data_IF_032667730259
#
_entry.id   IF_032667730259
#
_cell.length_a   1.000
_cell.length_b   1.000
_cell.length_c   1.000
_cell.angle_alpha   90.00
_cell.angle_beta   90.00
_cell.angle_gamma   90.00
#
_symmetry.space_group_name_H-M   'P 1'
#
loop_
_entity.id
_entity.type
_entity.pdbx_description
1 polymer ?
#
# COMPACT_ATOMS: atom_id res chain seq x y z
N UNK A 1 18.42 -21.24 -1.22
CA UNK A 1 17.62 -21.38 0.48
C UNK A 1 15.95 -21.42 -0.16
N UNK A 2 15.48 -20.47 -1.05
CA UNK A 2 14.01 -20.38 -0.95
C UNK A 2 13.30 -22.02 -2.64
N UNK A 3 14.49 -21.89 -3.15
CA UNK A 3 13.99 -23.17 -4.28
C UNK A 3 13.98 -24.65 -3.40
N UNK A 4 14.55 -24.93 -2.24
CA UNK A 4 14.14 -26.15 -1.29
C UNK A 4 13.23 -26.02 -0.91
N UNK A 5 12.75 -25.09 -0.29
CA UNK A 5 11.32 -24.57 0.82
C UNK A 5 10.59 -24.75 -0.33
N UNK A 6 10.70 -24.58 -1.34
CA UNK A 6 9.12 -24.08 -2.40
C UNK A 6 8.45 -25.17 -3.20
N UNK A 7 10.19 -26.23 -2.75
CA UNK A 7 9.50 -27.49 -3.79
C UNK A 7 8.91 -28.58 -3.27
N UNK A 8 8.53 -28.21 -1.07
CA UNK A 8 7.63 -28.78 -0.44
C UNK A 8 6.21 -27.73 -0.38
N UNK A 9 6.25 -27.19 -1.20
CA UNK A 9 4.98 -26.38 -0.94
C UNK A 9 3.96 -26.57 -2.00
N UNK A 10 2.57 -26.69 -1.81
CA UNK A 10 1.29 -26.93 -3.22
C UNK A 10 1.39 -25.07 -3.42
N UNK A 11 1.89 -24.31 -2.86
CA UNK A 11 1.20 -22.91 -3.06
C UNK A 11 2.69 -22.15 -2.25
N UNK A 12 3.39 -21.21 -2.96
CA UNK A 12 4.59 -21.13 -2.84
C UNK A 12 4.58 -19.26 -2.57
N UNK A 13 4.21 -18.94 -0.60
CA UNK A 13 4.04 -17.38 -0.30
C UNK A 13 5.80 -16.99 -0.62
N UNK A 14 5.17 -15.61 -1.54
CA UNK A 14 6.38 -15.08 -1.32
C UNK A 14 6.11 -13.40 -0.73
N UNK A 15 6.79 -12.93 -0.06
CA UNK A 15 6.76 -11.75 0.63
C UNK A 15 7.60 -10.53 0.11
N UNK A 16 6.89 -9.27 -0.55
CA UNK A 16 7.15 -8.51 -1.33
C UNK A 16 8.55 -9.01 -2.46
N UNK A 17 8.01 -9.83 -3.32
CA UNK A 17 8.29 -10.76 -4.06
C UNK A 17 7.51 -10.53 -5.67
N UNK A 18 7.42 -9.26 -6.00
CA UNK A 18 6.19 -9.56 -6.89
C UNK A 18 7.25 -9.52 -8.18
N UNK A 19 8.57 -8.83 -8.45
CA UNK A 19 9.66 -8.62 -8.99
C UNK A 19 9.98 -9.84 -9.83
N UNK A 20 9.59 -11.15 -9.01
CA UNK A 20 10.27 -12.52 -9.62
C UNK A 20 9.49 -13.34 -9.72
N UNK A 21 7.92 -12.96 -9.80
CA UNK A 21 6.42 -13.96 -10.31
C UNK A 21 7.19 -14.46 -11.64
N UNK A 22 7.03 -13.50 -12.58
CA UNK A 22 7.36 -13.77 -13.93
C UNK A 22 8.22 -14.78 -14.48
N UNK A 23 9.67 -14.07 -13.59
CA UNK A 23 10.73 -15.23 -14.06
C UNK A 23 10.80 -16.66 -12.86
N UNK A 24 9.70 -16.66 -11.94
CA UNK A 24 9.71 -18.00 -10.80
C UNK A 24 8.97 -18.78 -11.85
N UNK A 25 7.71 -18.20 -12.22
CA UNK A 25 6.86 -19.24 -12.91
C UNK A 25 7.45 -19.58 -14.50
N UNK A 26 7.80 -19.20 -14.87
CA UNK A 26 8.71 -19.78 -16.06
C UNK A 26 9.85 -20.83 -16.21
N UNK A 27 10.34 -20.45 -15.03
CA UNK A 27 11.43 -21.55 -14.36
C UNK A 27 10.65 -22.68 -13.36
N UNK A 28 10.20 -22.57 -12.93
CA UNK A 28 9.04 -23.75 -12.56
C UNK A 28 7.23 -23.57 -12.65
N UNK A 29 7.04 -24.31 -13.93
CA UNK A 29 6.15 -24.38 -14.86
C UNK A 29 4.41 -24.20 -13.92
N UNK A 30 4.87 -25.35 -12.78
CA UNK A 30 3.94 -26.01 -12.20
C UNK A 30 3.62 -25.42 -10.75
N UNK A 31 4.36 -24.34 -10.34
CA UNK A 31 4.50 -23.45 -9.35
C UNK A 31 2.78 -22.46 -9.15
N UNK A 32 2.12 -22.80 -8.28
CA UNK A 32 1.82 -21.29 -7.88
C UNK A 32 2.18 -20.73 -7.06
N UNK A 33 1.77 -19.83 -7.09
CA UNK A 33 2.22 -18.27 -6.19
C UNK A 33 1.09 -17.57 -5.15
N UNK A 34 1.43 -17.66 -4.42
CA UNK A 34 0.55 -16.43 -3.41
C UNK A 34 1.38 -15.30 -3.21
N UNK A 35 1.25 -13.88 -3.21
CA UNK A 35 1.45 -12.82 -2.67
C UNK A 35 1.14 -12.64 -1.09
N UNK A 36 2.67 -13.51 -0.33
CA UNK A 36 1.66 -13.54 1.33
C UNK A 36 1.90 -12.14 2.14
N UNK A 37 2.99 -11.38 1.50
CA UNK A 37 3.00 -9.87 2.05
C UNK A 37 3.08 -9.52 0.73
N UNK A 38 2.66 -8.41 0.32
CA UNK A 38 2.45 -7.43 -0.94
C UNK A 38 2.42 -5.92 -0.09
N UNK A 39 3.64 -4.96 -1.08
CA UNK A 39 2.98 -3.49 -0.70
C UNK A 39 2.22 -2.84 -1.61
N UNK A 40 1.51 -1.84 -0.68
CA UNK A 40 0.29 -1.21 -1.30
C UNK A 40 0.36 -0.79 -2.34
N UNK A 41 1.39 -0.31 -3.40
CA UNK A 41 1.56 0.34 -4.24
C UNK A 41 2.05 -0.58 -5.11
N UNK A 42 2.09 -1.88 -5.05
CA UNK A 42 1.95 -3.14 -6.52
C UNK A 42 0.61 -3.59 -6.39
N UNK A 43 -0.21 -2.83 -5.81
CA UNK A 43 -1.79 -3.84 -5.68
C UNK A 43 -2.11 -3.75 -7.51
N UNK A 44 -2.10 -2.44 -7.79
CA UNK A 44 -2.86 -2.55 -9.56
C UNK A 44 -0.97 -3.23 -9.95
N UNK A 45 -0.49 -3.44 -10.03
CA UNK A 45 0.43 -4.42 -11.10
C UNK A 45 0.60 -5.74 -10.17
N UNK A 46 0.27 -6.84 -9.26
CA UNK A 46 -0.34 -7.40 -8.83
C UNK A 46 -1.00 -8.21 -10.02
N UNK A 47 -2.86 -7.10 -9.75
CA UNK A 47 -4.19 -7.18 -10.51
C UNK A 47 -3.62 -7.37 -12.21
N UNK A 48 -2.92 -6.76 -12.74
CA UNK A 48 -2.42 -6.84 -14.22
C UNK A 48 -1.82 -8.11 -14.51
N UNK A 49 -0.91 -8.50 -13.47
CA UNK A 49 0.22 -9.62 -13.54
C UNK A 49 -0.99 -11.09 -13.40
N UNK A 50 -2.02 -10.72 -12.58
CA UNK A 50 -2.85 -11.86 -12.02
C UNK A 50 -4.04 -12.69 -13.12
N UNK A 51 -4.40 -11.20 -14.02
CA UNK A 51 -5.14 -11.29 -15.20
C UNK A 51 -4.48 -12.16 -16.50
N UNK A 52 -3.29 -12.11 -16.57
CA UNK A 52 -2.33 -12.92 -17.38
C UNK A 52 -1.85 -14.16 -17.40
N UNK A 53 -2.19 -14.25 -16.01
CA UNK A 53 -1.07 -15.76 -14.99
C UNK A 53 -2.23 -16.42 -14.37
N UNK A 54 -2.67 -17.01 -14.57
CA UNK A 54 -4.05 -17.76 -13.33
C UNK A 54 -2.88 -18.70 -12.18
N UNK A 55 -1.74 -18.88 -12.19
CA UNK A 55 -0.56 -19.64 -11.41
C UNK A 55 -0.70 -18.68 -9.98
N UNK A 56 -1.04 -16.96 -10.08
CA UNK A 56 -0.67 -16.15 -9.50
C UNK A 56 -2.28 -16.56 -8.34
N UNK A 57 -2.34 -16.89 -6.95
CA UNK A 57 -3.79 -17.35 -6.62
C UNK A 57 -4.20 -16.33 -5.90
N UNK A 58 -3.65 -15.79 -5.07
CA UNK A 58 -3.90 -14.54 -4.59
C UNK A 58 -2.65 -13.70 -4.32
N UNK A 59 -3.08 -12.39 -3.27
CA UNK A 59 -2.06 -11.81 -2.79
C UNK A 59 -2.88 -10.77 -1.77
N UNK A 60 -1.76 -10.90 -0.46
CA UNK A 60 -2.72 -10.13 0.73
C UNK A 60 -1.57 -8.46 0.71
N UNK A 61 -2.16 -7.92 1.34
CA UNK A 61 -1.80 -6.85 0.81
C UNK A 61 -1.25 -5.75 2.50
N UNK A 62 0.17 -5.76 2.60
CA UNK A 62 0.14 -5.50 4.35
C UNK A 62 0.31 -3.66 4.26
N UNK A 63 -0.56 -3.46 5.05
CA UNK A 63 -1.74 -4.14 5.79
C UNK A 63 -3.24 -3.72 5.53
N UNK A 64 -4.02 -4.66 6.03
CA UNK A 64 -5.70 -4.44 5.37
C UNK A 64 -5.72 -2.94 6.85
N UNK A 65 -6.09 -3.69 8.15
CA UNK A 65 -5.91 -2.57 8.65
C UNK A 65 -5.17 -2.38 9.84
N UNK A 66 -4.46 -0.65 10.54
CA UNK A 66 -3.51 -0.84 11.08
C UNK A 66 -3.56 -1.80 12.60
N UNK A 67 -2.29 -1.66 13.48
CA UNK A 67 -2.04 -2.31 14.30
C UNK A 67 -1.43 -1.37 15.34
N UNK A 68 -1.44 -2.35 16.63
CA UNK A 68 -0.31 -1.56 17.58
C UNK A 68 1.23 -2.24 17.50
N UNK A 69 1.88 -1.99 17.89
CA UNK A 69 3.38 -2.69 18.04
C UNK A 69 4.21 -2.19 16.40
N UNK A 70 5.28 -2.76 15.90
CA UNK A 70 6.25 -2.74 14.84
C UNK A 70 6.25 -1.44 14.59
N UNK A 71 6.02 -0.27 15.26
CA UNK A 71 6.21 0.94 15.39
C UNK A 71 6.92 1.71 14.26
N UNK A 72 6.70 2.77 13.57
CA UNK A 72 7.20 3.39 12.18
C UNK A 72 7.42 2.11 11.12
N UNK A 73 7.05 0.93 11.02
CA UNK A 73 7.43 0.09 9.85
C UNK A 73 6.36 0.97 8.65
N UNK A 74 5.47 1.90 9.08
CA UNK A 74 4.37 2.90 7.21
C UNK A 74 4.54 4.26 8.12
N UNK A 75 5.19 4.05 9.09
CA UNK A 75 5.08 5.76 9.57
C UNK A 75 5.01 7.00 8.70
N UNK A 76 4.47 7.77 8.70
CA UNK A 76 4.80 9.68 7.73
C UNK A 76 4.82 10.61 8.67
N UNK A 77 5.78 11.14 8.92
CA UNK A 77 6.41 12.21 9.85
C UNK A 77 6.84 13.58 8.89
N UNK A 78 6.63 14.09 9.60
CA UNK A 78 7.03 15.77 8.89
C UNK A 78 8.07 16.50 9.32
N UNK A 79 7.88 16.67 10.68
CA UNK A 79 8.91 17.34 11.58
C UNK A 79 10.32 16.30 11.93
N UNK A 80 10.99 16.78 12.27
CA UNK A 80 12.18 15.77 12.80
C UNK A 80 12.39 14.89 12.35
N UNK A 81 12.16 14.79 10.76
CA UNK A 81 12.37 13.31 10.08
C UNK A 81 13.30 12.61 10.31
N UNK A 82 13.12 11.33 10.76
CA UNK A 82 14.15 10.33 10.63
C UNK A 82 13.79 9.03 9.94
N UNK A 83 15.00 8.88 9.41
CA UNK A 83 15.15 7.73 8.39
C UNK A 83 15.14 6.14 8.94
N UNK A 84 14.76 5.63 10.35
CA UNK A 84 14.99 5.07 11.01
C UNK A 84 13.25 4.25 11.30
N UNK A 85 13.52 3.15 11.90
CA UNK A 85 12.72 2.60 12.00
C UNK A 85 12.20 3.01 13.77
N UNK A 86 12.98 4.17 14.17
CA UNK A 86 12.71 4.33 15.94
C UNK A 86 11.89 4.89 16.23
N UNK A 87 11.01 4.88 16.25
CA UNK A 87 9.30 5.59 16.45
C UNK A 87 9.30 6.57 18.06
N UNK A 88 10.43 6.52 18.69
CA UNK A 88 10.73 7.42 19.74
C UNK A 88 9.64 7.46 20.57
N UNK A 89 9.40 8.11 21.97
CA UNK A 89 8.37 7.77 23.04
C UNK A 89 6.73 8.32 22.08
N UNK A 90 5.82 7.89 22.50
CA UNK A 90 4.65 8.35 21.77
C UNK A 90 3.77 7.59 20.55
N UNK A 91 4.73 6.63 19.91
CA UNK A 91 4.21 6.21 18.64
C UNK A 91 3.93 4.42 18.50
N UNK A 92 3.07 4.68 18.78
CA UNK A 92 2.61 2.63 19.19
C UNK A 92 1.84 2.35 18.26
N UNK A 93 1.32 2.45 17.05
CA UNK A 93 1.14 1.99 15.59
C UNK A 93 2.13 1.81 14.71
N UNK A 94 1.69 0.58 14.18
CA UNK A 94 2.63 -0.04 12.59
C UNK A 94 2.59 1.26 12.18
N UNK A 95 1.37 2.31 11.64
CA UNK A 95 1.18 3.09 10.73
C UNK A 95 1.29 2.56 8.89
N UNK A 96 0.86 1.09 9.39
CA UNK A 96 0.60 0.75 7.28
C UNK A 96 -0.45 0.21 6.66
N UNK A 97 -1.38 0.04 7.85
CA UNK A 97 -3.14 0.71 7.85
C UNK A 97 -3.78 0.89 6.53
N UNK A 98 -4.25 0.27 5.82
CA UNK A 98 -4.84 1.02 4.79
C UNK A 98 -6.20 1.75 5.50
N UNK A 99 -6.60 0.85 6.42
CA UNK A 99 -8.07 1.21 7.52
C UNK A 99 -7.30 1.82 8.63
N UNK A 100 -7.38 3.17 9.24
CA UNK A 100 -6.86 3.13 10.72
C UNK A 100 -7.30 2.51 11.80
N UNK A 101 -7.06 3.14 12.84
CA UNK A 101 -6.95 2.33 13.61
C UNK A 101 -8.68 2.49 14.78
N UNK A 102 -9.39 3.28 14.09
CA UNK A 102 -10.19 4.08 13.97
C UNK A 102 -11.50 3.38 13.13
N UNK A 103 -11.07 2.63 12.32
CA UNK A 103 -11.96 1.86 11.61
C UNK A 103 -11.88 2.98 10.09
N UNK A 104 -11.40 3.78 9.91
CA UNK A 104 -11.18 4.83 8.51
C UNK A 104 -10.50 4.64 8.03
N UNK A 105 -11.04 4.48 6.41
CA UNK A 105 -10.35 4.40 4.59
C UNK A 105 -9.56 5.11 4.83
N UNK A 106 -8.31 4.93 4.60
CA UNK A 106 -7.21 5.82 4.13
C UNK A 106 -7.26 6.39 2.88
N UNK A 107 -6.49 7.21 2.22
CA UNK A 107 -6.20 7.28 0.96
C UNK A 107 -5.96 5.72 0.12
N UNK A 108 -4.60 5.17 0.62
CA UNK A 108 -4.06 3.60 0.32
C UNK A 108 -5.57 2.44 0.00
N UNK A 109 -6.63 2.35 0.88
CA UNK A 109 -7.77 1.89 0.89
C UNK A 109 -8.90 2.39 -0.37
N UNK A 110 -8.86 3.52 -0.69
CA UNK A 110 -9.68 3.87 -1.86
C UNK A 110 -8.42 3.36 -3.10
N UNK A 111 -7.37 3.73 -3.01
CA UNK A 111 -6.61 2.84 -3.93
C UNK A 111 -6.68 1.44 -4.55
N UNK A 112 -6.68 0.72 -3.29
CA UNK A 112 -6.69 -0.28 -3.58
C UNK A 112 -8.28 -1.28 -3.67
N UNK A 113 -9.02 -0.52 -3.33
CA UNK A 113 -10.36 -1.15 -4.44
C UNK A 113 -10.51 -0.48 -5.64
N UNK A 114 -9.68 0.26 -5.79
CA UNK A 114 -10.45 0.69 -7.83
C UNK A 114 -9.01 -0.52 -8.07
N UNK A 115 -8.05 -0.56 -7.99
CA UNK A 115 -6.19 -0.88 -8.04
C UNK A 115 -6.76 -2.40 -8.33
N UNK A 116 -7.57 -3.33 -7.03
CA UNK A 116 -7.93 -4.64 -7.21
C UNK A 116 -9.30 -4.60 -7.96
N UNK A 117 -10.02 -3.85 -8.62
CA UNK A 117 -10.93 -3.75 -9.22
C UNK A 117 -12.47 -4.59 -8.44
N UNK A 118 -12.69 -4.11 -7.11
CA UNK A 118 -13.70 -4.18 -6.37
C UNK A 118 -15.02 -3.44 -6.67
N UNK A 119 -14.14 -1.72 -7.33
CA UNK A 119 -15.36 -0.93 -7.75
C UNK A 119 -14.30 -0.29 -8.69
N UNK A 120 -15.31 0.67 -9.54
CA UNK A 120 -14.77 1.80 -10.50
C UNK A 120 -14.32 2.94 -10.05
N UNK A 121 -14.49 2.99 -8.70
CA UNK A 121 -14.70 4.78 -8.07
C UNK A 121 -15.04 5.84 -8.61
N UNK A 122 -15.11 7.35 -8.93
CA UNK A 122 -13.95 7.92 -8.94
C UNK A 122 -13.92 8.12 -6.83
N UNK A 123 -12.77 8.13 -6.04
CA UNK A 123 -12.68 8.39 -5.02
C UNK A 123 -11.78 9.48 -4.80
N UNK A 124 -11.47 10.64 -4.42
CA UNK A 124 -10.97 11.85 -4.10
C UNK A 124 -10.41 11.51 -2.36
N UNK A 125 -9.20 11.63 -2.32
CA UNK A 125 -8.40 11.79 -1.62
C UNK A 125 -7.32 13.02 -1.35
N UNK A 126 -7.30 13.51 -0.09
CA UNK A 126 -6.25 15.26 0.04
C UNK A 126 -5.18 14.60 1.16
N UNK A 127 -3.87 14.82 0.40
CA UNK A 127 -3.04 15.19 1.31
C UNK A 127 -2.96 16.29 2.54
N UNK A 128 -2.30 16.25 4.08
CA UNK A 128 -2.56 17.18 4.33
C UNK A 128 -1.80 18.79 4.16
N UNK A 129 -3.06 19.49 3.73
CA UNK A 129 -2.62 20.73 3.27
C UNK A 129 -1.73 21.66 4.19
N UNK A 130 -1.39 21.62 5.58
CA UNK A 130 -0.83 21.63 6.27
C UNK A 130 0.87 21.95 6.22
N UNK A 131 1.04 20.35 5.63
CA UNK A 131 2.24 20.32 5.33
C UNK A 131 2.61 19.91 3.23
N UNK A 132 1.67 21.15 2.84
CA UNK A 132 2.13 20.98 1.68
C UNK A 132 3.01 21.30 0.90
N UNK A 133 4.56 20.27 0.65
CA UNK A 133 5.65 20.77 0.21
C UNK A 133 7.05 20.42 1.21
N UNK A 134 6.32 19.83 2.71
CA UNK A 134 7.13 19.56 3.06
C UNK A 134 7.47 17.93 3.40
N UNK A 135 9.00 17.75 3.72
CA UNK A 135 9.43 15.90 3.34
C UNK A 135 8.76 15.36 4.83
N UNK A 136 8.94 14.50 4.18
CA UNK A 136 8.19 13.06 5.04
C UNK A 136 9.13 12.21 5.33
N UNK A 137 9.22 11.42 6.31
CA UNK A 137 10.03 9.92 6.05
C UNK A 137 9.68 8.88 5.18
N UNK A 138 10.01 8.10 4.52
CA UNK A 138 9.75 7.15 3.55
C UNK A 138 9.55 6.12 4.50
N UNK A 139 8.82 5.36 3.73
CA UNK A 139 8.18 3.94 4.25
C UNK A 139 7.94 3.42 2.57
N UNK A 140 8.54 1.63 2.71
CA UNK A 140 7.90 1.31 1.64
C UNK A 140 6.26 0.40 2.13
N UNK A 141 5.91 0.48 3.27
CA UNK A 141 4.71 0.35 3.68
C UNK A 141 3.60 1.12 3.23
N UNK A 142 3.78 2.17 3.20
CA UNK A 142 3.13 3.87 3.14
C UNK A 142 3.16 4.44 1.49
N UNK A 143 1.99 4.45 1.11
CA UNK A 143 2.69 5.36 -0.06
C UNK A 143 1.82 6.58 -0.24
N UNK A 144 0.87 6.71 0.26
CA UNK A 144 0.16 7.94 0.85
C UNK A 144 0.20 8.95 2.10
N UNK A 145 -0.05 9.95 2.65
CA UNK A 145 -1.03 10.33 3.98
C UNK A 145 -2.04 10.97 2.92
N UNK A 146 -2.62 10.75 2.02
CA UNK A 146 -4.09 11.38 1.39
C UNK A 146 -4.84 10.54 2.61
N UNK A 147 -6.34 11.26 2.37
CA UNK A 147 -7.32 10.96 3.50
C UNK A 147 -8.54 11.70 2.85
N UNK A 148 -9.99 11.00 3.00
CA UNK A 148 -11.45 11.66 1.93
C UNK A 148 -11.60 12.65 3.67
N UNK A 149 -10.73 14.32 3.10
CA UNK A 149 -10.92 15.41 3.82
C UNK A 149 -10.46 16.68 3.19
N UNK A 150 -11.24 17.90 3.15
CA UNK A 150 -11.55 18.99 2.67
C UNK A 150 -11.52 19.90 3.51
N UNK A 151 -11.37 19.47 4.86
CA UNK A 151 -11.39 20.23 6.34
C UNK A 151 -9.85 20.40 7.09
N UNK A 152 -9.71 22.03 6.32
CA UNK A 152 -8.22 21.69 6.76
C UNK A 152 -7.93 23.72 7.48
N UNK A 153 -8.70 23.70 8.68
CA UNK A 153 -8.79 24.74 9.63
C UNK A 153 -6.81 25.90 9.26
N UNK A 154 -7.27 26.89 9.03
CA UNK A 154 -5.83 27.65 9.04
C UNK A 154 -5.14 27.89 7.37
N UNK A 155 -5.65 26.17 6.79
CA UNK A 155 -5.05 26.39 5.62
C UNK A 155 -6.02 26.86 3.88
N UNK A 156 -6.68 28.42 4.56
CA UNK A 156 -7.55 28.59 3.31
C UNK A 156 -6.56 29.53 2.59
N UNK A 157 -6.65 29.41 1.20
CA UNK A 157 -6.47 29.60 0.19
C UNK A 157 -4.50 29.07 -0.31
N UNK A 158 -3.93 28.18 0.50
CA UNK A 158 -3.10 27.15 0.20
C UNK A 158 -3.39 26.14 -0.99
N UNK A 159 -2.55 25.60 -1.30
CA UNK A 159 -2.18 24.72 -2.64
C UNK A 159 -2.59 23.36 -1.89
N UNK A 160 -3.57 22.76 -2.28
CA UNK A 160 -3.82 21.52 -1.54
C UNK A 160 -3.45 20.31 -3.39
N UNK A 161 -2.77 19.00 -2.42
CA UNK A 161 -2.77 17.85 -3.41
C UNK A 161 -3.64 17.09 -3.18
N UNK A 162 -4.28 16.66 -4.36
CA UNK A 162 -5.37 16.18 -4.03
C UNK A 162 -5.34 14.69 -5.38
N UNK A 163 -5.69 13.72 -4.55
CA UNK A 163 -5.24 12.09 -5.43
C UNK A 163 -6.94 12.15 -6.06
N UNK A 164 -6.87 11.45 -6.82
CA UNK A 164 -7.96 10.80 -7.66
C UNK A 164 -7.65 9.03 -7.92
N UNK A 165 -8.46 8.28 -7.40
CA UNK A 165 -8.44 6.98 -7.80
C UNK A 165 -9.58 6.61 -8.75
N UNK A 166 -9.10 6.29 -9.86
CA UNK A 166 -10.67 5.88 -10.64
C UNK A 166 -9.98 4.84 -11.82
N UNK A 167 -11.23 3.89 -12.34
CA UNK A 167 -11.36 2.97 -13.68
C UNK A 167 -11.65 3.83 -14.61
N UNK A 168 -10.98 5.02 -15.00
CA UNK A 168 -11.42 5.76 -16.08
C UNK A 168 -10.75 6.33 -17.04
N UNK A 169 -11.15 6.46 -18.13
CA UNK A 169 -9.91 7.24 -19.28
C UNK A 169 -9.69 8.26 -19.33
N UNK A 170 -10.65 9.01 -19.12
CA UNK A 170 -9.99 10.65 -18.41
C UNK A 170 -11.10 11.03 -17.07
N UNK A 171 -10.08 12.16 -16.69
CA UNK A 171 -11.00 12.51 -15.09
C UNK A 171 -10.74 14.14 -15.55
N UNK A 172 -11.77 14.77 -15.23
CA UNK A 172 -11.87 16.19 -15.45
C UNK A 172 -12.54 16.93 -14.02
#
# INVERSE_FOLDING_TARGET
>A
KTRDAFANMDIAGYNYGIYRYKHDLKKYPQRLILGSETFCNDAYKFRELAKQEPRLVGDFVWAGIDYLGEVMVGSWEYADYAETFDGGLGWVSAGSGRIDLTGKPLGEALYTRVALEADNGPYIAVCPVNHTGDRHSPSAWKMTNAMPSWSWTGCEGRKANVEVYARAARVE
#
